data_IF_785305142291
#
_entry.id   IF_785305142291
#
_cell.length_a   1.000
_cell.length_b   1.000
_cell.length_c   1.000
_cell.angle_alpha   90.00
_cell.angle_beta   90.00
_cell.angle_gamma   90.00
#
_symmetry.space_group_name_H-M   'P 1'
#
loop_
_entity.id
_entity.type
_entity.pdbx_description
1 polymer ?
#
# COMPACT_ATOMS: atom_id res chain seq x y z
N UNK A 1 27.40 -96.12 5.43
CA UNK A 1 26.68 -95.03 6.35
C UNK A 1 25.65 -94.30 5.65
N UNK A 2 24.41 -94.90 5.45
CA UNK A 2 23.26 -94.25 6.60
C UNK A 2 23.45 -92.80 6.47
N UNK A 3 22.68 -92.41 6.01
CA UNK A 3 21.25 -92.03 5.94
C UNK A 3 20.63 -91.50 4.41
N UNK A 4 19.29 -91.85 4.26
CA UNK A 4 18.23 -91.18 3.49
C UNK A 4 17.16 -90.29 4.05
N UNK A 5 16.51 -89.42 3.58
CA UNK A 5 15.52 -89.65 2.71
C UNK A 5 15.02 -87.67 2.99
N UNK A 6 14.56 -87.59 1.93
CA UNK A 6 13.14 -87.02 1.22
C UNK A 6 12.36 -85.53 1.58
N UNK A 7 11.91 -84.95 0.95
CA UNK A 7 10.53 -84.23 0.58
C UNK A 7 9.49 -83.90 1.28
N UNK A 8 9.11 -83.07 0.89
CA UNK A 8 7.20 -82.38 1.07
C UNK A 8 7.23 -80.87 1.39
N UNK A 9 6.93 -80.18 -0.45
CA UNK A 9 5.38 -79.56 -0.43
C UNK A 9 5.48 -78.38 -0.21
N UNK A 10 4.96 -77.30 -0.48
CA UNK A 10 4.26 -75.85 -0.18
C UNK A 10 4.50 -75.17 -1.60
N UNK A 11 3.12 -75.33 -1.92
CA UNK A 11 2.68 -74.80 -2.88
C UNK A 11 2.28 -72.95 -2.51
N UNK A 12 2.93 -71.81 -3.10
CA UNK A 12 1.79 -70.29 -3.29
C UNK A 12 2.38 -69.50 -4.27
N UNK A 13 1.61 -69.81 -5.33
CA UNK A 13 1.50 -68.32 -5.97
C UNK A 13 1.09 -67.19 -5.14
N UNK A 14 2.57 -65.92 -5.00
CA UNK A 14 1.49 -65.32 -5.37
C UNK A 14 2.46 -63.69 -6.01
N UNK A 15 2.21 -63.36 -7.02
CA UNK A 15 1.79 -62.53 -7.94
C UNK A 15 1.47 -61.12 -6.54
N UNK A 16 2.22 -60.08 -6.75
CA UNK A 16 2.17 -58.90 -5.25
C UNK A 16 2.35 -57.90 -6.51
N UNK A 17 1.60 -57.20 -7.98
CA UNK A 17 1.25 -56.01 -8.24
C UNK A 17 1.29 -55.14 -7.17
N UNK A 18 2.99 -54.20 -7.64
CA UNK A 18 2.51 -53.08 -6.53
C UNK A 18 3.04 -51.97 -8.13
N UNK A 19 2.00 -51.98 -8.73
CA UNK A 19 1.73 -50.42 -9.38
C UNK A 19 0.34 -50.12 -9.03
N UNK A 20 0.61 -49.33 -8.10
CA UNK A 20 -1.04 -48.43 -7.55
C UNK A 20 -0.54 -47.34 -6.52
N UNK A 21 0.70 -47.08 -6.01
CA UNK A 21 1.09 -46.13 -4.83
C UNK A 21 1.43 -44.77 -5.20
N UNK A 22 1.83 -44.17 -7.13
CA UNK A 22 2.33 -43.21 -7.27
C UNK A 22 1.47 -42.07 -8.35
N UNK A 23 0.15 -42.34 -8.16
CA UNK A 23 -0.48 -41.42 -8.79
C UNK A 23 -1.78 -40.93 -8.36
N UNK A 24 -1.86 -41.05 -7.34
CA UNK A 24 -3.04 -40.28 -6.41
C UNK A 24 -2.45 -39.16 -5.41
N UNK A 25 -1.18 -39.27 -4.94
CA UNK A 25 -0.80 -38.12 -3.81
C UNK A 25 -0.47 -36.66 -4.77
N UNK A 26 -0.16 -36.57 -5.91
CA UNK A 26 0.05 -35.48 -7.01
C UNK A 26 -0.97 -34.43 -7.35
N UNK A 27 -2.48 -35.29 -7.11
CA UNK A 27 -3.62 -34.80 -7.31
C UNK A 27 -4.32 -33.81 -5.79
N UNK A 28 -4.33 -34.36 -4.72
CA UNK A 28 -4.10 -34.48 -3.53
C UNK A 28 -3.18 -32.86 -3.36
N UNK A 29 -1.95 -33.48 -3.59
CA UNK A 29 -1.07 -32.22 -3.28
C UNK A 29 -1.29 -30.50 -4.67
N UNK A 30 -1.49 -30.83 -5.66
CA UNK A 30 -2.04 -29.61 -6.39
C UNK A 30 -2.86 -29.42 -6.31
N UNK A 31 -4.44 -29.73 -5.39
CA UNK A 31 -5.56 -29.18 -5.03
C UNK A 31 -5.33 -28.45 -4.06
N UNK A 32 -4.86 -28.95 -2.93
CA UNK A 32 -4.19 -28.20 -1.84
C UNK A 32 -3.32 -26.83 -1.98
N UNK A 33 -2.37 -26.82 -3.08
CA UNK A 33 -1.77 -25.78 -3.88
C UNK A 33 -2.93 -24.74 -4.54
N UNK A 34 -3.31 -25.52 -5.53
CA UNK A 34 -4.67 -24.09 -5.55
C UNK A 34 -5.95 -23.38 -4.99
N UNK A 35 -6.04 -24.52 -4.08
CA UNK A 35 -6.92 -24.03 -2.77
C UNK A 35 -6.44 -23.18 -2.17
N UNK A 36 -5.15 -23.00 -1.80
CA UNK A 36 -3.87 -21.97 -0.84
C UNK A 36 -4.14 -21.15 -1.95
N UNK A 37 -3.46 -20.88 -2.99
CA UNK A 37 -3.34 -19.87 -3.91
C UNK A 37 -5.04 -19.02 -4.52
N UNK A 38 -6.14 -19.79 -4.17
CA UNK A 38 -7.17 -19.07 -4.52
C UNK A 38 -7.77 -18.16 -3.04
N UNK A 39 -7.58 -18.68 -1.87
CA UNK A 39 -7.37 -18.10 -0.90
C UNK A 39 -6.62 -16.91 -0.58
N UNK A 40 -5.37 -17.41 -0.55
CA UNK A 40 -4.76 -15.84 -1.02
C UNK A 40 -4.96 -14.83 -1.66
N UNK A 41 -5.81 -15.00 -2.94
CA UNK A 41 -6.30 -14.05 -3.85
C UNK A 41 -7.48 -13.20 -3.25
N UNK A 42 -8.17 -14.16 -2.81
CA UNK A 42 -9.52 -14.13 -2.20
C UNK A 42 -9.15 -12.87 -0.82
N UNK A 43 -8.47 -13.16 -0.10
CA UNK A 43 -7.81 -12.71 0.81
C UNK A 43 -7.45 -11.26 0.65
N UNK A 44 -6.27 -11.05 -0.52
CA UNK A 44 -5.87 -10.07 -0.87
C UNK A 44 -7.21 -8.99 -1.70
N UNK A 45 -7.94 -9.49 -1.97
CA UNK A 45 -9.87 -8.76 -2.64
C UNK A 45 -9.96 -8.35 -1.37
N UNK A 46 -9.93 -9.14 -0.65
CA UNK A 46 -10.77 -8.41 0.99
C UNK A 46 -10.00 -7.86 1.85
N UNK A 47 -9.13 -7.17 1.45
CA UNK A 47 -7.81 -6.41 2.38
C UNK A 47 -6.95 -7.23 3.30
N UNK A 48 -7.48 -8.49 3.23
CA UNK A 48 -6.94 -9.69 4.51
C UNK A 48 -5.36 -9.58 4.14
N UNK A 49 -4.36 -8.51 4.27
CA UNK A 49 -2.92 -8.82 3.17
C UNK A 49 -2.20 -9.49 4.00
N UNK A 50 -2.10 -9.47 5.56
CA UNK A 50 -1.07 -10.94 6.07
C UNK A 50 -1.64 -11.63 5.85
N UNK A 51 -3.32 -12.18 6.45
CA UNK A 51 -3.72 -14.03 5.73
C UNK A 51 -3.55 -13.85 4.40
N UNK A 52 -3.55 -13.06 3.49
CA UNK A 52 -3.46 -13.93 2.08
C UNK A 52 -1.94 -14.18 1.59
N UNK A 53 -0.65 -13.30 2.58
CA UNK A 53 0.84 -13.82 2.76
C UNK A 53 0.69 -15.30 3.30
N UNK A 54 0.15 -15.63 3.92
CA UNK A 54 0.21 -17.14 4.97
C UNK A 54 -0.03 -18.31 3.88
N UNK A 55 -1.08 -17.94 3.22
CA UNK A 55 -2.11 -18.31 2.42
C UNK A 55 -1.10 -19.13 1.38
N UNK A 56 -0.50 -17.82 0.27
CA UNK A 56 0.42 -18.08 -0.81
C UNK A 56 1.88 -18.40 0.34
N UNK A 57 2.36 -18.30 1.01
CA UNK A 57 3.70 -19.34 1.85
C UNK A 57 3.04 -20.67 1.98
N UNK A 58 1.94 -20.96 2.10
CA UNK A 58 1.32 -22.11 2.18
C UNK A 58 1.43 -22.96 0.66
N UNK A 59 1.09 -22.42 -0.41
CA UNK A 59 1.05 -22.55 -1.76
C UNK A 59 2.60 -23.41 -1.95
N UNK A 60 3.51 -22.50 -1.79
CA UNK A 60 5.27 -22.49 -1.79
C UNK A 60 5.45 -23.81 -1.08
N UNK A 61 5.48 -24.17 -0.14
CA UNK A 61 5.24 -25.28 0.71
C UNK A 61 4.83 -26.48 0.02
N UNK A 62 3.77 -26.78 -0.79
CA UNK A 62 3.07 -27.65 -1.44
C UNK A 62 4.33 -27.65 -2.75
N UNK A 63 4.08 -26.36 -3.26
CA UNK A 63 4.80 -26.53 -4.70
C UNK A 63 6.56 -25.63 -4.65
N UNK A 64 7.07 -26.48 -4.12
CA UNK A 64 8.58 -25.85 -4.01
C UNK A 64 9.04 -25.08 -5.22
N UNK A 65 9.64 -24.15 -5.15
CA UNK A 65 10.22 -23.55 -6.41
C UNK A 65 9.00 -22.96 -7.05
N UNK A 66 7.19 -22.38 -6.91
CA UNK A 66 6.69 -21.81 -7.35
C UNK A 66 6.45 -19.99 -7.35
N UNK A 67 6.94 -20.05 -8.98
CA UNK A 67 7.72 -18.55 -8.86
C UNK A 67 6.61 -17.53 -8.79
N UNK A 68 5.15 -17.84 -9.33
CA UNK A 68 3.56 -17.46 -9.09
C UNK A 68 3.51 -16.72 -7.68
N UNK A 69 3.29 -17.86 -6.65
CA UNK A 69 3.21 -17.63 -4.90
C UNK A 69 4.16 -16.73 -4.54
N UNK A 70 5.66 -16.70 -4.94
CA UNK A 70 6.61 -15.75 -4.49
C UNK A 70 6.74 -14.83 -5.08
N UNK A 71 6.36 -13.89 -6.52
CA UNK A 71 5.62 -12.85 -7.06
C UNK A 71 5.02 -12.63 -5.81
N UNK A 72 3.78 -13.02 -5.47
CA UNK A 72 2.12 -12.27 -4.93
C UNK A 72 3.28 -12.36 -3.57
N UNK A 73 3.40 -12.86 -2.67
CA UNK A 73 4.60 -12.57 -1.55
C UNK A 73 5.32 -11.57 -1.60
N UNK A 74 6.28 -11.47 -2.34
CA UNK A 74 6.79 -10.17 -2.79
C UNK A 74 5.67 -8.76 -2.73
N UNK A 75 5.09 -9.31 -3.79
CA UNK A 75 3.99 -7.64 -4.14
C UNK A 75 3.38 -7.16 -2.91
N UNK A 76 3.07 -8.43 -2.34
CA UNK A 76 2.32 -7.79 -0.99
C UNK A 76 3.16 -7.31 0.03
N UNK A 77 4.21 -7.99 0.05
CA UNK A 77 5.17 -6.85 1.39
C UNK A 77 6.04 -5.90 0.83
N UNK A 78 5.77 -5.24 -0.45
CA UNK A 78 5.92 -4.07 -0.98
C UNK A 78 4.64 -3.09 -0.85
N UNK A 79 3.63 -3.72 -0.77
CA UNK A 79 2.03 -3.30 -0.76
C UNK A 79 2.14 -2.70 0.85
N UNK A 80 2.37 -3.56 1.51
CA UNK A 80 2.31 -3.14 2.93
C UNK A 80 3.14 -2.25 3.25
N UNK A 81 4.10 -2.40 2.90
CA UNK A 81 5.51 -1.16 3.17
C UNK A 81 5.30 0.04 2.43
N UNK A 82 4.23 -0.21 1.53
CA UNK A 82 3.63 1.37 1.11
C UNK A 82 2.79 1.88 2.04
N UNK A 83 1.79 1.10 2.41
CA UNK A 83 1.21 1.82 3.35
C UNK A 83 1.08 2.05 4.28
N UNK A 84 2.69 1.30 4.72
CA UNK A 84 3.02 1.99 6.08
C UNK A 84 3.73 2.88 6.25
N UNK A 85 4.39 3.67 5.14
CA UNK A 85 4.92 4.69 4.48
C UNK A 85 3.86 5.76 4.53
N UNK A 86 2.72 5.38 3.60
CA UNK A 86 1.80 6.22 3.39
C UNK A 86 1.44 7.11 5.10
N UNK A 87 0.69 5.96 6.02
CA UNK A 87 0.40 5.96 7.18
C UNK A 87 1.34 7.47 7.71
N UNK A 88 2.36 6.86 8.11
CA UNK A 88 3.60 7.69 8.29
C UNK A 88 4.16 9.06 7.94
N UNK A 89 3.04 9.44 6.59
CA UNK A 89 3.40 10.92 5.79
C UNK A 89 4.81 10.74 5.05
N UNK A 90 5.67 9.63 4.90
CA UNK A 90 6.62 9.48 3.99
C UNK A 90 5.87 9.18 2.13
N UNK A 91 5.41 10.12 2.12
CA UNK A 91 4.77 10.10 0.64
C UNK A 91 5.54 10.01 -0.32
N UNK A 92 6.98 10.59 -0.63
CA UNK A 92 7.89 9.83 -1.69
C UNK A 92 8.12 8.87 -1.22
N UNK A 93 8.72 7.76 -0.43
CA UNK A 93 8.46 6.51 -0.39
C UNK A 93 7.44 5.90 -0.56
N UNK A 94 6.15 6.13 -0.19
CA UNK A 94 5.22 5.45 -0.23
C UNK A 94 5.16 5.26 -1.83
N UNK A 95 4.82 6.57 -2.59
CA UNK A 95 4.46 6.21 -4.20
C UNK A 95 5.63 5.81 -4.50
N UNK A 96 6.79 5.77 -4.51
CA UNK A 96 8.02 5.01 -4.61
C UNK A 96 7.62 3.14 -5.09
N UNK A 97 6.95 3.34 -3.76
CA UNK A 97 6.95 1.28 -3.26
C UNK A 97 5.43 1.14 -4.13
N UNK A 98 4.59 2.05 -4.25
CA UNK A 98 3.18 1.59 -4.76
C UNK A 98 3.55 1.12 -6.60
N UNK A 99 4.46 2.26 -6.67
CA UNK A 99 4.91 2.52 -8.09
C UNK A 99 5.98 0.90 -8.35
N UNK A 100 6.46 0.56 -7.49
CA UNK A 100 6.97 -0.98 -7.57
C UNK A 100 6.11 -1.98 -7.65
N UNK A 101 5.19 -1.47 -7.04
CA UNK A 101 3.75 -2.80 -6.74
C UNK A 101 3.04 -2.94 -8.14
N UNK A 102 2.56 -1.75 -8.63
CA UNK A 102 2.16 -1.79 -10.13
C UNK A 102 3.02 -1.78 -11.14
N UNK A 103 4.69 -1.99 -10.97
CA UNK A 103 5.44 -2.62 -12.22
C UNK A 103 5.06 -4.17 -11.80
N UNK A 104 4.52 -4.81 -10.84
CA UNK A 104 4.69 -6.15 -10.62
C UNK A 104 4.13 -7.15 -12.04
N UNK A 105 4.82 -7.67 -13.05
CA UNK A 105 4.59 -8.37 -13.96
C UNK A 105 4.47 -9.67 -13.79
N UNK A 106 2.58 -9.79 -13.85
CA UNK A 106 2.29 -11.19 -13.73
C UNK A 106 1.79 -11.77 -12.37
N UNK A 107 1.55 -10.06 -11.40
CA UNK A 107 1.45 -10.80 -10.45
C UNK A 107 -0.21 -10.36 -9.66
N UNK A 108 -0.62 -9.81 -8.72
CA UNK A 108 -2.04 -9.38 -8.51
C UNK A 108 -2.91 -8.45 -8.91
N UNK A 109 -3.46 -8.67 -10.25
CA UNK A 109 -4.12 -7.83 -10.67
C UNK A 109 -4.81 -6.43 -9.65
N UNK A 110 -5.13 -7.19 -8.99
CA UNK A 110 -6.12 -6.21 -7.20
C UNK A 110 -5.12 -5.08 -7.24
N UNK A 111 -3.92 -5.58 -6.89
CA UNK A 111 -2.53 -4.74 -6.12
C UNK A 111 -1.63 -4.13 -6.98
N UNK A 112 -1.66 -3.69 -7.79
CA UNK A 112 -1.53 -3.63 -9.04
C UNK A 112 -2.26 -2.38 -9.29
N UNK A 113 -3.95 -2.30 -9.52
CA UNK A 113 -4.72 -1.31 -9.67
C UNK A 113 -4.67 -0.07 -8.64
N UNK A 114 -4.97 -0.70 -7.42
CA UNK A 114 -4.80 -0.08 -6.47
C UNK A 114 -3.89 0.70 -5.60
N UNK A 115 -2.67 0.19 -6.28
CA UNK A 115 -1.04 0.95 -6.36
C UNK A 115 -0.88 1.65 -7.27
N UNK A 116 -1.08 2.08 -8.30
CA UNK A 116 -1.10 2.67 -9.37
C UNK A 116 -2.28 3.82 -8.86
N UNK A 117 -3.31 3.46 -8.45
CA UNK A 117 -3.90 4.62 -7.88
C UNK A 117 -3.55 5.49 -6.43
N UNK A 118 -3.05 4.64 -5.92
CA UNK A 118 -2.38 5.72 -4.85
C UNK A 118 -1.65 6.26 -5.32
N UNK A 119 -0.22 5.62 -6.07
CA UNK A 119 1.19 6.54 -6.83
C UNK A 119 0.21 7.85 -7.39
N UNK A 120 -0.84 7.43 -8.48
CA UNK A 120 -1.39 8.98 -8.54
C UNK A 120 -1.65 9.68 -7.72
N UNK A 121 -2.38 9.64 -6.93
CA UNK A 121 -2.83 10.45 -5.71
C UNK A 121 -2.04 11.13 -5.16
N UNK A 122 -0.83 10.67 -4.99
CA UNK A 122 0.14 11.22 -4.08
C UNK A 122 1.11 12.25 -5.37
N UNK A 123 1.07 11.85 -6.20
CA UNK A 123 1.72 12.60 -7.32
C UNK A 123 1.25 14.09 -7.62
N UNK A 124 -0.57 13.57 -7.38
CA UNK A 124 -1.34 14.79 -7.84
C UNK A 124 -1.64 15.50 -6.36
N UNK A 125 -1.38 14.99 -5.21
CA UNK A 125 -1.38 16.06 -4.28
C UNK A 125 0.05 16.89 -3.60
N UNK A 126 1.14 16.05 -4.34
CA UNK A 126 3.07 16.68 -4.28
C UNK A 126 2.57 17.98 -4.88
N UNK A 127 2.02 17.87 -6.09
CA UNK A 127 2.24 19.15 -7.78
C UNK A 127 1.23 19.87 -6.58
N UNK A 128 0.07 20.05 -6.03
CA UNK A 128 -0.49 20.57 -5.38
C UNK A 128 -0.12 21.72 -4.68
N UNK A 129 0.54 20.57 -3.30
CA UNK A 129 1.48 21.11 -3.00
C UNK A 129 2.12 22.61 -3.17
N UNK A 130 2.98 22.11 -4.10
CA UNK A 130 4.13 22.52 -4.30
C UNK A 130 3.64 23.96 -5.20
N UNK A 131 2.60 23.88 -5.46
CA UNK A 131 1.61 25.27 -5.88
C UNK A 131 1.34 25.42 -5.42
N UNK A 132 0.99 25.08 -4.27
CA UNK A 132 0.49 26.01 -2.96
C UNK A 132 2.06 26.69 -2.00
N UNK A 133 3.11 26.40 -1.89
CA UNK A 133 4.05 26.13 -1.39
C UNK A 133 4.17 27.83 -2.09
N UNK A 134 4.20 27.79 -3.61
CA UNK A 134 4.84 29.12 -4.03
C UNK A 134 3.76 30.07 -3.54
N UNK A 135 2.44 29.55 -3.64
CA UNK A 135 1.45 31.18 -3.88
C UNK A 135 1.68 31.90 -1.50
N UNK A 136 2.07 30.41 -0.99
CA UNK A 136 2.34 31.02 0.57
C UNK A 136 3.88 32.12 0.39
N UNK A 137 4.87 31.57 -0.06
CA UNK A 137 5.95 32.33 -0.31
C UNK A 137 6.02 33.56 -1.27
N UNK A 138 5.14 33.78 -2.43
CA UNK A 138 4.29 35.17 -2.51
C UNK A 138 3.42 35.77 -1.74
N UNK A 139 2.81 35.06 -1.07
CA UNK A 139 1.96 35.38 0.13
C UNK A 139 2.80 36.33 1.16
N UNK A 140 3.97 35.84 1.78
CA UNK A 140 4.97 36.03 2.89
C UNK A 140 5.78 37.30 2.13
N UNK A 141 6.34 37.21 0.68
CA UNK A 141 6.74 38.51 0.21
C UNK A 141 6.06 39.82 0.39
N UNK A 142 4.77 39.48 0.03
CA UNK A 142 3.53 40.66 -0.13
C UNK A 142 3.28 41.52 1.55
N UNK A 143 3.19 40.10 2.34
CA UNK A 143 3.48 40.58 4.02
C UNK A 143 4.68 41.40 4.68
N UNK A 144 5.54 40.98 4.12
CA UNK A 144 7.14 41.62 4.30
C UNK A 144 6.82 42.98 3.62
N UNK A 145 6.45 43.44 2.74
CA UNK A 145 6.22 44.60 1.59
C UNK A 145 5.25 45.71 2.61
N UNK A 146 4.39 44.65 3.49
CA UNK A 146 3.47 45.81 3.83
C UNK A 146 1.99 45.73 3.16
N UNK A 147 2.06 44.73 2.23
CA UNK A 147 0.64 44.71 1.19
C UNK A 147 -0.22 43.39 1.77
N UNK A 148 -0.55 43.24 2.95
CA UNK A 148 -1.39 42.18 3.58
C UNK A 148 -2.60 42.29 3.02
N UNK A 149 -3.47 43.14 2.26
CA UNK A 149 -4.56 42.65 1.51
C UNK A 149 -4.07 41.57 0.65
N UNK A 150 -2.98 41.77 -0.02
CA UNK A 150 -2.84 41.15 -1.80
C UNK A 150 -2.25 39.82 -0.57
N UNK A 151 -1.49 39.52 0.39
CA UNK A 151 -1.08 38.31 0.88
C UNK A 151 -2.59 37.57 1.26
N UNK A 152 -3.51 38.27 1.85
CA UNK A 152 -4.50 37.31 1.75
C UNK A 152 -5.48 37.06 0.85
N UNK A 153 -5.05 37.56 -0.42
CA UNK A 153 -5.94 37.36 -1.58
C UNK A 153 -4.97 36.21 -2.19
N UNK A 154 -3.85 35.91 -2.04
CA UNK A 154 -2.89 34.81 -2.16
C UNK A 154 -3.26 33.42 -1.26
N UNK A 155 -3.39 33.68 -0.09
CA UNK A 155 -3.30 32.59 1.44
C UNK A 155 -5.01 32.17 1.19
N UNK A 156 -6.12 33.19 0.83
CA UNK A 156 -7.20 32.60 0.79
C UNK A 156 -7.54 31.46 -0.74
N UNK A 157 -6.67 32.03 -1.67
CA UNK A 157 -7.01 30.33 -3.05
C UNK A 157 -6.04 29.65 -2.25
N UNK A 158 -5.21 29.04 -1.05
CA UNK A 158 -4.58 28.39 -0.61
C UNK A 158 -6.31 27.67 0.26
N UNK A 159 -6.46 28.68 1.24
CA UNK A 159 -7.70 28.16 1.95
C UNK A 159 -8.72 27.46 1.91
N UNK A 160 -9.20 28.44 0.06
CA UNK A 160 -10.59 27.93 -0.11
C UNK A 160 -10.47 26.74 -1.15
N UNK A 161 -9.64 25.74 -1.40
CA UNK A 161 -9.23 24.66 -2.26
C UNK A 161 -10.02 23.37 -1.31
N UNK A 162 -10.74 22.43 -1.95
CA UNK A 162 -11.74 21.86 -1.44
C UNK A 162 -10.93 20.72 -0.54
N UNK A 163 -10.29 20.45 -0.42
CA UNK A 163 -9.88 19.00 0.04
C UNK A 163 -8.45 19.61 0.39
N UNK A 164 -7.99 20.95 0.89
CA UNK A 164 -7.08 21.68 2.18
C UNK A 164 -6.80 21.24 3.53
N UNK A 165 -8.25 20.59 3.74
CA UNK A 165 -8.04 19.57 4.90
C UNK A 165 -7.38 17.95 4.95
N UNK A 166 -6.88 17.47 3.57
CA UNK A 166 -5.89 16.72 3.58
C UNK A 166 -4.78 16.41 4.22
N UNK A 167 -4.40 15.42 5.00
CA UNK A 167 -3.73 14.77 5.55
C UNK A 167 -1.99 15.82 4.83
N UNK A 168 -1.98 15.34 3.36
CA UNK A 168 -0.77 16.33 2.44
C UNK A 168 -0.56 17.64 2.33
N UNK A 169 -1.64 18.54 3.67
CA UNK A 169 -1.66 19.87 3.25
C UNK A 169 -1.58 20.54 4.47
N UNK A 170 -2.16 19.41 5.54
CA UNK A 170 -1.89 19.89 6.92
C UNK A 170 -0.74 21.11 7.23
N UNK A 171 0.64 21.09 7.15
CA UNK A 171 2.01 22.35 6.90
C UNK A 171 0.93 23.58 6.59
N UNK A 172 0.88 23.59 4.82
CA UNK A 172 0.53 24.97 4.08
C UNK A 172 -0.53 25.30 5.02
N UNK A 173 -1.97 24.35 5.55
CA UNK A 173 -3.14 24.90 5.84
C UNK A 173 -2.91 25.85 7.56
N UNK A 174 -2.20 24.64 8.19
CA UNK A 174 -1.51 25.79 9.27
C UNK A 174 -0.97 27.33 8.98
N UNK A 175 0.48 27.06 8.28
CA UNK A 175 1.29 28.17 7.89
C UNK A 175 -0.07 29.46 7.41
N UNK A 176 -0.59 28.92 6.57
CA UNK A 176 -1.55 29.55 5.70
C UNK A 176 -2.54 30.20 6.33
N UNK A 177 -3.16 29.58 6.92
CA UNK A 177 -4.18 30.12 8.76
C UNK A 177 -3.34 31.19 9.40
N UNK A 178 -2.29 30.96 9.81
CA UNK A 178 -1.34 32.07 10.87
C UNK A 178 -0.82 33.32 10.19
N UNK A 179 -0.89 33.25 9.16
CA UNK A 179 -0.41 34.54 8.23
C UNK A 179 -1.42 35.01 8.10
N UNK A 180 -2.37 34.47 7.76
CA UNK A 180 -3.96 34.96 7.26
C UNK A 180 -4.25 36.13 8.34
N UNK A 181 -4.51 35.37 9.64
CA UNK A 181 -4.89 36.03 11.07
C UNK A 181 -3.56 36.95 11.58
N UNK A 182 -2.64 37.47 10.85
CA UNK A 182 -1.31 38.23 11.64
C UNK A 182 -1.88 39.61 10.79
N UNK A 183 -2.28 39.21 9.07
CA UNK A 183 -2.35 40.36 8.41
C UNK A 183 -3.47 41.18 8.87
N UNK A 184 -4.36 40.04 8.84
CA UNK A 184 -6.01 40.66 9.69
C UNK A 184 -5.59 41.30 10.63
N UNK A 185 -4.89 41.48 11.70
CA UNK A 185 -4.57 42.45 12.29
C UNK A 185 -4.00 43.44 12.27
N UNK A 186 -3.25 43.62 11.07
CA UNK A 186 -3.09 45.15 10.33
C UNK A 186 -3.82 45.68 9.37
N UNK A 187 -5.03 45.11 8.67
CA UNK A 187 -6.53 45.57 8.20
C UNK A 187 -7.27 45.71 9.35
N UNK A 188 -7.12 45.71 10.24
CA UNK A 188 -8.07 45.59 11.47
C UNK A 188 -8.57 47.18 11.61
N UNK A 189 -9.27 47.95 11.62
CA UNK A 189 -9.90 49.34 11.77
C UNK A 189 -9.19 49.23 13.50
N UNK A 190 -7.89 50.75 13.35
CA UNK A 190 -8.09 51.27 14.92
C UNK A 190 -8.90 51.19 15.35
N UNK A 191 -9.15 51.08 16.47
CA UNK A 191 -10.33 51.20 17.57
C UNK A 191 -10.09 53.02 17.85
N UNK A 192 -11.54 53.43 17.70
CA UNK A 192 -11.23 54.80 18.31
C UNK A 192 -11.24 55.41 19.09
N UNK A 193 -10.08 55.81 19.56
CA UNK A 193 -9.70 56.60 21.09
C UNK A 193 -10.98 57.50 21.30
N UNK A 194 -12.02 56.45 21.90
CA UNK A 194 -12.99 57.85 22.49
C UNK A 194 -12.72 59.15 22.81
N UNK A 195 -13.28 59.85 22.15
CA UNK A 195 -13.44 61.21 22.71
C UNK A 195 -13.90 61.30 23.84
N UNK A 196 -13.38 61.37 24.85
CA UNK A 196 -14.01 62.11 26.01
C UNK A 196 -14.55 63.58 25.43
N UNK A 197 -15.30 63.69 25.16
CA UNK A 197 -16.47 65.25 25.00
C UNK A 197 -16.65 65.43 26.26
N UNK A 198 -15.71 66.67 26.96
CA UNK A 198 -16.25 67.31 28.28
C UNK A 198 -17.26 68.13 28.30
#
# INVERSE_FOLDING_TARGET
MRRKVLIGLGVILLAVVFIGFGFTKNVEVQKEYEQAMERGITQTKKCEYQAAKISFQNAVKRKQDDPQAERNIKQLDLYMKAKSALNQRNYDQAKKLFDQVADADHGLNVLVRRSSAYATEIEEAQNQLASFEKLYDEAVECNEEGNYAKSNTLLTSILKYREINERYYDSILAKAKHLKHENDRFLAPAYPVKSEHK
#
